data_IF_697982807249
#
_entry.id   IF_697982807249
#
_cell.length_a   1.000
_cell.length_b   1.000
_cell.length_c   1.000
_cell.angle_alpha   90.00
_cell.angle_beta   90.00
_cell.angle_gamma   90.00
#
_symmetry.space_group_name_H-M   'P 1'
#
loop_
_entity.id
_entity.type
_entity.pdbx_description
1 polymer ?
#
# COMPACT_ATOMS: atom_id res chain seq x y z
N UNK A 1 2.75 -14.53 8.94
CA UNK A 1 4.05 -15.26 10.23
C UNK A 1 4.44 -16.50 9.07
N UNK A 2 5.59 -16.83 9.73
CA UNK A 2 6.47 -18.14 8.91
C UNK A 2 6.58 -19.00 10.19
N UNK A 3 6.39 -20.27 9.56
CA UNK A 3 6.32 -21.80 10.67
C UNK A 3 7.70 -22.02 9.89
N UNK A 4 8.28 -23.31 10.70
CA UNK A 4 9.45 -23.92 10.13
C UNK A 4 9.68 -25.52 10.96
N UNK A 5 8.91 -26.21 10.36
CA UNK A 5 8.94 -27.51 11.17
C UNK A 5 8.12 -27.48 12.64
N UNK A 6 7.02 -27.01 12.68
CA UNK A 6 6.57 -26.31 13.53
C UNK A 6 5.14 -27.68 13.58
N UNK A 7 5.07 -27.92 15.13
CA UNK A 7 3.86 -29.23 14.91
C UNK A 7 2.53 -28.32 15.24
N UNK A 8 1.83 -27.82 14.30
CA UNK A 8 0.92 -27.18 14.83
C UNK A 8 -0.55 -27.74 15.38
N UNK A 9 -0.30 -28.92 14.98
CA UNK A 9 -1.84 -29.83 15.30
C UNK A 9 -1.69 -31.30 16.43
N UNK A 10 -0.26 -30.64 17.05
CA UNK A 10 0.35 -31.19 18.19
C UNK A 10 1.00 -32.96 17.12
N UNK A 11 2.66 -33.08 18.05
CA UNK A 11 2.91 -34.44 17.71
C UNK A 11 3.03 -35.16 18.87
N UNK A 12 3.75 -36.41 18.34
CA UNK A 12 4.06 -37.53 19.67
C UNK A 12 5.24 -36.66 20.24
N UNK A 13 5.15 -35.84 21.28
CA UNK A 13 5.86 -35.21 22.26
C UNK A 13 7.16 -35.94 22.76
N UNK A 14 6.58 -37.55 22.91
CA UNK A 14 7.49 -38.67 23.34
C UNK A 14 9.05 -38.99 22.57
N UNK A 15 8.21 -38.58 20.70
CA UNK A 15 9.51 -38.53 19.89
C UNK A 15 10.25 -37.60 19.95
N UNK A 16 9.45 -36.05 19.80
CA UNK A 16 9.98 -34.80 19.66
C UNK A 16 10.81 -34.65 21.33
N UNK A 17 10.64 -34.91 22.30
CA UNK A 17 11.13 -34.45 23.38
C UNK A 17 12.75 -35.24 23.70
N UNK A 18 12.62 -36.60 23.35
CA UNK A 18 13.99 -37.21 22.63
C UNK A 18 14.93 -36.94 21.99
N UNK A 19 14.61 -35.81 21.10
CA UNK A 19 15.36 -35.25 20.38
C UNK A 19 15.94 -33.48 20.54
N UNK A 20 15.22 -32.97 21.45
CA UNK A 20 15.68 -31.99 22.55
C UNK A 20 16.61 -32.14 23.72
N UNK A 21 18.06 -32.18 23.55
CA UNK A 21 18.45 -32.28 25.17
C UNK A 21 18.77 -31.32 26.23
N UNK A 22 17.90 -30.65 25.99
CA UNK A 22 17.76 -29.19 27.12
C UNK A 22 16.39 -28.93 27.69
N UNK A 23 15.13 -29.66 27.56
CA UNK A 23 13.96 -29.55 28.29
C UNK A 23 13.51 -30.57 29.03
N UNK A 24 15.02 -30.88 29.97
CA UNK A 24 14.51 -31.97 31.65
C UNK A 24 14.10 -30.58 32.26
N UNK A 25 12.40 -30.46 32.83
CA UNK A 25 12.18 -30.47 33.83
C UNK A 25 10.83 -29.84 34.67
N UNK A 26 9.64 -30.05 32.95
CA UNK A 26 8.17 -29.69 33.78
C UNK A 26 7.64 -30.65 32.81
N UNK A 27 7.50 -32.05 33.20
CA UNK A 27 6.91 -32.66 31.78
C UNK A 27 5.47 -33.80 32.36
N UNK A 28 4.48 -33.46 33.20
CA UNK A 28 3.68 -34.75 32.90
C UNK A 28 2.44 -34.05 33.08
N UNK A 29 1.63 -33.05 33.51
CA UNK A 29 0.68 -32.72 33.10
C UNK A 29 0.47 -32.05 31.35
N UNK A 30 1.61 -31.46 31.38
CA UNK A 30 1.46 -30.76 29.47
C UNK A 30 1.84 -31.28 28.56
N UNK A 31 1.91 -32.50 28.59
CA UNK A 31 2.38 -33.58 27.79
C UNK A 31 1.45 -34.50 27.21
N UNK A 32 0.06 -34.15 27.68
CA UNK A 32 -0.80 -34.99 27.39
C UNK A 32 -1.90 -33.79 26.62
N UNK A 33 -1.94 -32.34 26.34
CA UNK A 33 -2.75 -31.16 26.07
C UNK A 33 -1.95 -30.98 24.54
N UNK A 34 -0.28 -31.53 24.56
CA UNK A 34 0.42 -31.05 23.59
C UNK A 34 -0.09 -32.24 22.58
N UNK A 35 -0.21 -33.66 23.04
CA UNK A 35 -0.64 -34.51 21.94
C UNK A 35 -1.02 -34.52 20.69
N UNK A 36 -1.12 -34.92 19.87
CA UNK A 36 -1.92 -35.29 18.30
C UNK A 36 -3.38 -35.31 18.49
N UNK A 37 -3.91 -34.61 18.14
CA UNK A 37 -5.72 -34.72 18.61
C UNK A 37 -5.99 -34.42 19.15
N UNK A 38 -5.52 -33.56 20.96
CA UNK A 38 -5.92 -32.85 22.06
C UNK A 38 -6.92 -32.17 21.64
N UNK A 39 -8.01 -32.45 23.03
CA UNK A 39 -8.91 -31.51 22.72
C UNK A 39 -8.66 -29.39 23.14
N UNK A 40 -7.93 -29.67 23.42
CA UNK A 40 -6.89 -28.29 24.37
C UNK A 40 -6.67 -27.49 22.89
N UNK A 41 -5.31 -28.39 22.06
CA UNK A 41 -5.10 -27.86 20.73
C UNK A 41 -6.12 -27.65 19.49
N UNK A 42 -7.22 -28.37 19.75
CA UNK A 42 -8.33 -28.11 18.66
C UNK A 42 -8.85 -27.03 19.15
N UNK A 43 -9.34 -27.03 20.51
CA UNK A 43 -10.15 -25.37 20.81
C UNK A 43 -9.29 -24.24 20.34
N UNK A 44 -7.66 -24.11 20.56
CA UNK A 44 -7.17 -22.99 20.41
C UNK A 44 -6.52 -23.04 18.97
N UNK A 45 -6.70 -23.97 17.75
CA UNK A 45 -6.41 -23.39 16.48
C UNK A 45 -7.80 -23.14 16.08
N UNK A 46 -8.90 -23.37 16.80
CA UNK A 46 -10.67 -22.99 16.32
C UNK A 46 -10.99 -21.61 16.04
N UNK A 47 -9.90 -21.12 17.85
CA UNK A 47 -10.55 -19.98 18.05
C UNK A 47 -9.33 -19.39 17.49
N UNK A 48 -8.19 -19.36 17.33
CA UNK A 48 -7.69 -18.76 16.60
C UNK A 48 -7.68 -18.05 14.92
N UNK A 49 -7.91 -19.13 14.39
CA UNK A 49 -9.04 -19.17 12.98
C UNK A 49 -9.77 -18.06 12.86
N UNK A 50 -10.57 -17.69 13.95
CA UNK A 50 -11.46 -16.27 14.30
C UNK A 50 -10.54 -14.83 13.57
N UNK A 51 -9.52 -15.16 14.26
CA UNK A 51 -9.02 -13.82 14.07
C UNK A 51 -7.68 -13.61 13.54
N UNK A 52 -7.56 -15.09 12.78
CA UNK A 52 -6.25 -14.81 11.71
C UNK A 52 -6.75 -14.43 10.31
N UNK A 53 -7.96 -13.94 9.84
CA UNK A 53 -7.90 -13.57 8.52
C UNK A 53 -7.71 -12.85 7.89
N UNK A 54 -6.71 -11.64 8.58
CA UNK A 54 -5.56 -10.68 8.32
C UNK A 54 -3.99 -10.99 8.33
N UNK A 55 -3.51 -12.31 8.76
CA UNK A 55 -2.02 -12.80 8.90
C UNK A 55 -2.14 -13.93 7.77
N UNK A 56 -1.25 -13.77 6.86
CA UNK A 56 -0.53 -14.51 6.01
C UNK A 56 0.05 -15.23 6.70
N UNK A 57 0.08 -16.93 6.31
CA UNK A 57 0.59 -18.00 6.92
C UNK A 57 1.31 -18.62 5.89
N UNK A 58 3.05 -19.24 6.17
CA UNK A 58 3.95 -19.61 5.39
C UNK A 58 4.48 -20.92 6.75
N UNK A 59 4.22 -22.25 6.14
CA UNK A 59 4.56 -23.14 7.00
C UNK A 59 5.16 -24.09 6.24
N UNK A 60 7.05 -23.81 6.38
CA UNK A 60 7.99 -25.04 6.13
C UNK A 60 7.99 -26.15 6.61
N UNK A 61 8.10 -27.00 5.96
CA UNK A 61 8.51 -28.54 6.47
C UNK A 61 9.28 -29.53 5.91
N UNK A 62 9.87 -30.76 6.07
CA UNK A 62 10.71 -31.30 5.86
C UNK A 62 10.68 -32.46 4.99
N UNK A 63 11.16 -32.55 3.97
CA UNK A 63 10.54 -34.06 3.21
C UNK A 63 12.11 -35.26 3.28
N UNK A 64 13.15 -34.85 3.79
CA UNK A 64 13.81 -35.54 4.16
C UNK A 64 13.68 -36.70 5.83
N UNK A 65 13.43 -38.01 5.75
CA UNK A 65 13.56 -38.44 7.45
C UNK A 65 15.05 -37.68 8.21
N UNK A 66 14.96 -37.77 9.14
CA UNK A 66 16.18 -37.92 10.21
C UNK A 66 16.85 -38.91 10.58
N UNK A 67 18.18 -39.72 9.95
CA UNK A 67 18.99 -40.86 10.07
C UNK A 67 19.56 -40.55 11.10
N UNK A 68 19.30 -41.69 11.98
CA UNK A 68 20.22 -41.73 13.50
C UNK A 68 20.85 -42.73 13.52
N UNK A 69 21.83 -43.63 13.41
CA UNK A 69 22.36 -44.70 13.37
C UNK A 69 21.70 -46.14 12.04
N UNK A 70 21.36 -46.90 12.86
CA UNK A 70 20.08 -47.81 11.60
C UNK A 70 18.83 -47.00 11.56
N UNK A 71 18.22 -46.25 12.00
CA UNK A 71 16.58 -45.54 11.97
C UNK A 71 16.94 -44.57 11.58
N UNK A 72 15.44 -44.37 10.65
CA UNK A 72 15.46 -43.37 10.12
C UNK A 72 14.00 -42.71 10.05
N UNK A 73 13.32 -41.63 10.75
CA UNK A 73 11.72 -41.23 11.17
C UNK A 73 11.99 -40.26 10.59
N UNK A 74 10.86 -39.59 10.09
CA UNK A 74 10.31 -38.19 9.98
C UNK A 74 10.03 -37.63 11.50
N UNK A 75 10.64 -36.93 11.32
CA UNK A 75 10.24 -36.11 13.14
C UNK A 75 8.76 -35.78 13.31
N UNK A 76 8.21 -35.06 11.97
CA UNK A 76 7.28 -34.70 11.85
C UNK A 76 6.42 -35.49 10.73
N UNK A 77 4.72 -35.77 11.11
CA UNK A 77 4.07 -35.96 9.79
C UNK A 77 3.54 -34.20 9.17
N UNK A 78 4.01 -34.36 7.61
CA UNK A 78 3.81 -33.43 6.97
C UNK A 78 2.20 -32.71 7.54
N UNK A 79 1.48 -33.41 7.93
CA UNK A 79 0.15 -32.93 8.19
C UNK A 79 0.18 -32.42 9.55
N UNK A 80 1.04 -32.43 10.65
CA UNK A 80 1.67 -31.89 11.57
C UNK A 80 2.14 -30.63 11.49
N UNK A 81 2.95 -30.09 10.49
CA UNK A 81 3.84 -29.30 10.09
C UNK A 81 3.09 -27.82 9.50
N UNK A 82 1.37 -28.45 9.24
CA UNK A 82 0.82 -27.31 8.59
C UNK A 82 -0.53 -27.28 9.67
N UNK A 83 -1.30 -25.81 9.62
CA UNK A 83 -2.23 -25.27 10.27
C UNK A 83 -3.62 -25.63 9.43
N UNK A 84 -3.73 -26.38 8.65
CA UNK A 84 -4.92 -26.86 7.96
C UNK A 84 -5.48 -25.57 7.83
N UNK A 85 -5.33 -24.34 7.56
CA UNK A 85 -6.13 -23.18 7.04
C UNK A 85 -6.07 -23.49 5.56
N UNK A 86 -7.23 -22.68 4.87
CA UNK A 86 -7.26 -22.64 3.59
C UNK A 86 -6.09 -21.63 2.24
N UNK A 87 -5.98 -20.65 3.19
CA UNK A 87 -5.03 -19.53 2.98
C UNK A 87 -3.64 -19.95 3.25
N UNK A 88 -3.02 -20.74 4.26
CA UNK A 88 -2.01 -21.00 4.49
C UNK A 88 -1.01 -21.34 3.28
N UNK A 89 0.44 -21.44 3.44
CA UNK A 89 1.36 -20.92 2.23
C UNK A 89 1.90 -22.93 2.78
N UNK A 90 1.85 -23.93 2.17
CA UNK A 90 2.17 -25.18 2.83
C UNK A 90 3.45 -25.17 2.14
N UNK A 91 4.61 -25.57 2.29
CA UNK A 91 5.91 -25.12 1.07
C UNK A 91 7.12 -26.49 2.14
N UNK A 92 6.95 -27.45 1.02
CA UNK A 92 7.96 -28.41 0.86
C UNK A 92 9.22 -27.72 0.82
N UNK A 93 10.24 -28.35 1.83
CA UNK A 93 11.77 -27.88 1.86
C UNK A 93 12.52 -29.48 1.80
N UNK A 94 13.48 -29.49 0.70
CA UNK A 94 14.28 -30.77 0.49
C UNK A 94 15.70 -30.74 1.81
N UNK A 95 15.23 -30.74 2.83
CA UNK A 95 15.97 -31.12 4.14
C UNK A 95 15.29 -31.94 4.84
N UNK A 96 15.99 -32.02 5.96
CA UNK A 96 15.29 -32.76 7.11
C UNK A 96 15.30 -31.79 8.43
N UNK A 97 15.12 -32.15 9.52
CA UNK A 97 14.38 -31.38 10.54
C UNK A 97 15.43 -30.49 11.51
N UNK A 98 16.32 -30.78 11.07
CA UNK A 98 17.77 -30.49 11.91
C UNK A 98 18.36 -29.34 11.41
N UNK A 99 18.86 -29.20 9.93
CA UNK A 99 18.96 -27.92 9.12
C UNK A 99 18.07 -27.31 8.54
N UNK A 100 16.91 -28.02 8.60
CA UNK A 100 15.51 -27.19 8.17
C UNK A 100 15.31 -25.20 7.71
N UNK A 101 16.56 -24.97 8.69
CA UNK A 101 16.71 -22.95 9.08
C UNK A 101 17.84 -23.09 8.63
N UNK A 102 19.01 -24.12 8.64
CA UNK A 102 20.53 -23.67 8.25
C UNK A 102 21.07 -24.51 7.22
N UNK A 103 20.96 -22.84 6.01
CA UNK A 103 20.94 -23.18 4.92
C UNK A 103 22.88 -23.29 4.60
N UNK A 104 23.41 -23.89 3.43
CA UNK A 104 24.74 -23.69 3.20
C UNK A 104 25.23 -22.61 2.82
N UNK A 105 24.61 -21.81 1.43
CA UNK A 105 24.70 -20.41 0.80
C UNK A 105 23.71 -20.32 0.39
N UNK A 106 23.49 -18.99 0.21
CA UNK A 106 22.64 -17.92 -0.62
C UNK A 106 22.15 -18.49 -1.90
N UNK A 107 23.04 -19.64 -2.56
CA UNK A 107 22.49 -20.25 -3.85
C UNK A 107 21.78 -21.38 -3.24
N UNK A 108 21.76 -21.75 -2.04
CA UNK A 108 21.25 -22.97 -1.54
C UNK A 108 19.40 -22.95 -1.95
N UNK A 109 18.73 -23.68 -2.96
CA UNK A 109 17.49 -23.53 -3.57
C UNK A 109 16.65 -23.34 -2.19
N UNK A 110 16.63 -24.45 -1.06
CA UNK A 110 15.44 -24.39 0.03
C UNK A 110 15.59 -22.49 0.64
N UNK A 111 17.11 -22.15 1.02
CA UNK A 111 17.04 -21.08 1.08
C UNK A 111 16.73 -19.86 -0.10
N UNK A 112 16.82 -20.24 -1.28
CA UNK A 112 15.90 -19.14 -2.13
C UNK A 112 14.67 -19.56 -2.13
N UNK A 113 13.96 -19.95 -1.62
CA UNK A 113 12.57 -20.90 -1.75
C UNK A 113 12.21 -19.78 -0.81
N UNK A 114 12.52 -19.84 0.69
CA UNK A 114 12.41 -19.34 1.90
C UNK A 114 12.73 -17.53 1.46
N UNK A 115 13.62 -17.14 1.37
CA UNK A 115 13.45 -15.45 0.87
C UNK A 115 12.91 -15.15 -0.77
N UNK A 116 12.41 -15.97 -1.50
CA UNK A 116 11.71 -15.44 -2.02
C UNK A 116 9.87 -15.45 -1.48
N UNK A 117 9.90 -15.96 -0.24
CA UNK A 117 8.14 -16.17 0.08
C UNK A 117 8.48 -14.91 1.16
N UNK A 118 9.30 -14.41 1.59
CA UNK A 118 9.69 -13.29 2.75
C UNK A 118 9.45 -12.33 1.38
N UNK A 119 10.44 -12.02 0.18
CA UNK A 119 10.39 -11.05 -0.39
C UNK A 119 8.50 -10.80 -1.31
N UNK A 120 8.00 -12.13 -1.49
CA UNK A 120 6.44 -11.76 -1.61
C UNK A 120 5.67 -11.15 -0.40
N UNK A 121 6.27 -11.17 0.60
CA UNK A 121 5.12 -10.90 1.85
C UNK A 121 5.23 -9.61 1.67
N UNK A 122 7.36 -8.96 1.88
CA UNK A 122 7.29 -7.62 2.15
C UNK A 122 6.98 -6.58 0.62
N UNK A 123 6.56 -7.12 -0.37
CA UNK A 123 6.14 -6.39 -1.46
C UNK A 123 4.40 -6.15 -1.45
N UNK A 124 3.92 -7.52 -0.98
CA UNK A 124 2.13 -6.80 -0.60
C UNK A 124 2.09 -6.31 0.40
N UNK A 125 3.02 -6.10 1.67
CA UNK A 125 3.21 -5.48 2.72
C UNK A 125 3.29 -3.75 2.06
N UNK A 126 4.32 -3.82 1.40
CA UNK A 126 4.51 -2.56 0.79
C UNK A 126 3.55 -1.63 -0.09
N UNK A 127 3.18 -2.48 -1.08
CA UNK A 127 2.07 -1.84 -1.63
C UNK A 127 0.94 -1.74 -1.04
N UNK A 128 0.22 -2.51 0.02
CA UNK A 128 -0.95 -2.04 0.54
C UNK A 128 -0.71 -0.68 1.90
N UNK A 129 0.73 -0.68 2.33
CA UNK A 129 0.73 1.11 2.75
C UNK A 129 0.89 1.81 2.07
N UNK A 130 0.87 1.67 0.74
CA UNK A 130 1.31 3.16 -0.11
C UNK A 130 -0.34 2.91 -0.64
N UNK A 131 -1.40 2.37 -0.99
CA UNK A 131 -2.32 2.44 -1.42
C UNK A 131 -3.33 3.02 0.16
N UNK A 132 -2.56 2.37 0.93
CA UNK A 132 -3.42 3.42 2.42
C UNK A 132 -2.87 4.80 2.48
N UNK A 133 -1.83 5.48 2.01
CA UNK A 133 -1.20 6.16 2.00
C UNK A 133 -1.91 7.38 1.45
N UNK A 134 -2.13 6.74 -0.26
CA UNK A 134 -2.34 7.28 -1.24
C UNK A 134 -4.09 8.03 -1.23
N UNK A 135 -5.17 6.98 -0.67
CA UNK A 135 -6.21 6.73 -0.21
C UNK A 135 -6.41 8.40 1.18
N UNK A 136 -5.40 8.05 1.98
CA UNK A 136 -5.32 9.12 3.27
C UNK A 136 -5.42 10.23 2.39
N UNK A 137 -4.21 10.56 1.47
CA UNK A 137 -3.88 11.94 0.51
C UNK A 137 -5.21 12.10 0.18
N UNK A 138 -5.95 11.49 -0.75
CA UNK A 138 -7.14 11.55 -1.76
C UNK A 138 -8.30 11.91 -0.80
N UNK A 139 -8.30 11.38 0.75
CA UNK A 139 -9.70 11.72 1.47
C UNK A 139 -8.92 13.61 1.94
N UNK A 140 -7.98 13.47 2.39
CA UNK A 140 -7.08 14.76 3.05
C UNK A 140 -7.38 16.15 2.28
N UNK A 141 -7.50 15.61 0.61
CA UNK A 141 -7.39 16.55 -0.29
C UNK A 141 -8.51 17.65 -0.65
N UNK A 142 -9.89 15.92 -0.90
CA UNK A 142 -10.86 16.11 -0.82
C UNK A 142 -11.70 17.17 0.44
N UNK A 143 -11.55 16.57 1.69
CA UNK A 143 -11.90 17.67 2.94
C UNK A 143 -11.03 19.15 2.99
N UNK A 144 -9.99 19.11 2.50
CA UNK A 144 -9.28 20.67 1.41
C UNK A 144 -10.50 21.63 0.57
N UNK A 145 -10.50 20.71 -0.54
CA UNK A 145 -11.56 21.47 -1.24
C UNK A 145 -12.98 21.88 -1.11
N UNK A 146 -13.42 20.59 -0.07
CA UNK A 146 -14.79 20.92 0.82
C UNK A 146 -14.72 22.41 1.65
N UNK A 147 -13.85 22.30 2.07
CA UNK A 147 -13.07 23.38 3.42
C UNK A 147 -12.95 24.63 2.67
N UNK A 148 -12.14 24.62 1.70
CA UNK A 148 -11.41 25.93 0.45
C UNK A 148 -12.96 26.28 0.03
N UNK A 149 -14.05 25.94 0.09
CA UNK A 149 -15.24 25.79 -0.83
C UNK A 149 -14.62 26.13 -2.55
N UNK A 150 -14.30 25.00 -3.13
CA UNK A 150 -13.80 25.44 -4.15
C UNK A 150 -14.74 24.33 -5.21
N UNK A 151 -16.27 24.60 -5.83
CA UNK A 151 -16.81 24.07 -5.65
C UNK A 151 -16.81 23.75 -7.35
N UNK A 152 -16.80 22.51 -7.37
CA UNK A 152 -15.92 21.52 -9.15
C UNK A 152 -14.96 21.65 -9.59
N UNK A 153 -15.17 20.80 -10.88
CA UNK A 153 -13.85 20.82 -11.70
C UNK A 153 -13.46 21.73 -12.11
N UNK A 154 -12.48 22.68 -11.98
CA UNK A 154 -11.75 23.94 -12.37
C UNK A 154 -11.93 23.75 -13.12
N UNK A 155 -11.38 22.70 -14.18
CA UNK A 155 -11.15 22.03 -15.79
C UNK A 155 -12.57 22.24 -16.65
N UNK A 156 -13.73 22.01 -16.02
CA UNK A 156 -14.69 22.26 -16.64
C UNK A 156 -14.66 23.82 -17.06
N UNK A 157 -14.59 24.83 -15.79
CA UNK A 157 -14.70 26.12 -16.64
C UNK A 157 -13.68 26.89 -17.13
N UNK A 158 -12.57 26.15 -17.34
CA UNK A 158 -11.52 26.42 -18.38
C UNK A 158 -12.28 26.20 -20.04
N UNK A 159 -12.58 24.57 -20.20
CA UNK A 159 -12.78 23.99 -21.03
C UNK A 159 -13.98 24.72 -21.68
N UNK A 160 -15.14 25.47 -20.77
CA UNK A 160 -16.28 26.02 -21.05
C UNK A 160 -15.96 27.89 -21.58
N UNK A 161 -15.05 28.21 -20.90
CA UNK A 161 -14.15 29.34 -21.68
C UNK A 161 -13.28 29.34 -22.30
N UNK A 162 -12.74 28.10 -23.26
CA UNK A 162 -12.06 27.86 -24.66
C UNK A 162 -13.16 27.24 -25.52
N UNK A 163 -13.83 26.72 -25.27
CA UNK A 163 -15.04 27.02 -26.12
C UNK A 163 -15.84 27.69 -26.65
N UNK A 164 -15.88 29.08 -25.87
CA UNK A 164 -16.35 30.23 -26.27
C UNK A 164 -15.29 30.93 -27.13
N UNK A 165 -14.17 30.61 -26.75
CA UNK A 165 -13.57 31.04 -27.78
C UNK A 165 -13.35 31.34 -29.43
N UNK A 166 -13.08 32.29 -29.89
CA UNK A 166 -13.10 32.40 -31.59
C UNK A 166 -11.80 32.22 -31.79
N UNK A 167 -11.85 31.20 -32.98
CA UNK A 167 -10.26 30.90 -33.64
C UNK A 167 -9.72 32.58 -34.05
N UNK A 168 -8.11 32.68 -33.79
CA UNK A 168 -7.74 33.97 -33.94
C UNK A 168 -8.03 35.32 -33.10
N UNK A 169 -8.67 35.26 -31.96
CA UNK A 169 -8.87 36.14 -31.09
C UNK A 169 -7.59 35.99 -29.83
N UNK A 170 -7.56 36.61 -29.05
CA UNK A 170 -6.47 36.70 -28.10
C UNK A 170 -5.19 36.63 -27.97
N UNK A 171 -4.65 35.72 -29.22
CA UNK A 171 -3.43 36.19 -30.12
C UNK A 171 -2.51 37.20 -30.10
N UNK A 172 -3.54 38.81 -29.92
CA UNK A 172 -2.90 40.06 -30.27
C UNK A 172 -2.13 40.30 -29.18
N UNK A 173 -2.39 39.98 -27.51
CA UNK A 173 -2.22 39.85 -26.35
C UNK A 173 -0.36 39.25 -26.40
N UNK A 174 -0.17 38.37 -27.12
CA UNK A 174 1.57 38.24 -27.00
C UNK A 174 2.43 39.12 -27.80
N UNK A 175 2.00 40.03 -29.03
CA UNK A 175 2.51 41.10 -29.28
C UNK A 175 2.92 42.26 -27.92
N UNK A 176 2.05 42.24 -26.79
CA UNK A 176 1.44 43.03 -26.24
C UNK A 176 3.02 43.17 -25.09
N UNK A 177 4.08 44.24 -25.22
CA UNK A 177 4.88 44.33 -24.23
C UNK A 177 5.08 43.93 -23.02
N UNK A 178 3.77 44.54 -22.20
CA UNK A 178 3.12 44.02 -20.70
C UNK A 178 2.81 42.85 -20.10
N UNK A 179 2.44 42.20 -21.74
CA UNK A 179 2.00 40.62 -21.30
C UNK A 179 3.26 40.18 -21.07
N UNK A 180 5.10 40.01 -22.29
CA UNK A 180 5.78 39.26 -22.36
C UNK A 180 6.00 40.00 -21.87
N UNK A 181 6.92 40.89 -20.61
CA UNK A 181 7.50 41.38 -19.85
C UNK A 181 6.68 40.73 -18.60
N UNK A 182 5.52 40.42 -18.15
CA UNK A 182 4.83 39.79 -17.35
C UNK A 182 5.40 38.20 -17.19
N UNK A 183 5.05 37.53 -18.38
CA UNK A 183 5.00 36.53 -18.74
C UNK A 183 6.48 35.44 -18.79
N UNK A 184 7.80 36.58 -18.49
CA UNK A 184 8.91 35.98 -18.70
C UNK A 184 9.46 35.56 -17.35
N UNK A 185 8.66 36.22 -16.27
CA UNK A 185 8.76 35.60 -14.93
C UNK A 185 10.35 35.81 -14.49
N UNK A 186 11.00 36.83 -15.33
CA UNK A 186 12.28 36.80 -14.62
C UNK A 186 12.25 37.84 -13.21
N UNK A 187 13.15 38.08 -12.16
CA UNK A 187 13.83 39.27 -10.98
C UNK A 187 13.48 40.67 -11.81
N UNK A 188 12.93 41.36 -11.00
CA UNK A 188 12.50 42.55 -11.41
C UNK A 188 11.36 42.72 -12.50
N UNK A 189 11.06 42.10 -13.10
CA UNK A 189 9.58 42.22 -13.56
C UNK A 189 8.30 42.42 -12.81
N UNK A 190 7.18 42.91 -13.03
CA UNK A 190 6.13 42.86 -12.53
C UNK A 190 5.20 41.69 -12.23
N UNK A 191 5.25 41.02 -11.38
CA UNK A 191 4.60 39.88 -10.71
C UNK A 191 2.64 39.82 -11.40
N UNK A 192 2.24 40.71 -11.13
CA UNK A 192 0.75 41.02 -11.53
C UNK A 192 0.46 41.49 -13.01
N UNK A 193 0.11 40.66 -13.80
CA UNK A 193 -0.70 41.39 -14.81
C UNK A 193 -2.49 41.86 -14.75
N UNK A 194 -2.53 43.09 -14.38
CA UNK A 194 -4.21 43.39 -14.20
C UNK A 194 -4.62 44.37 -16.02
N UNK A 195 -5.78 43.09 -16.33
CA UNK A 195 -6.33 43.47 -17.59
C UNK A 195 -7.77 43.41 -17.11
N UNK A 196 -8.22 44.95 -17.20
CA UNK A 196 -9.66 45.42 -17.17
C UNK A 196 -10.17 46.13 -18.44
N UNK A 197 -12.09 45.71 -18.11
CA UNK A 197 -12.38 46.45 -19.33
C UNK A 197 -13.72 46.08 -19.26
N UNK A 198 -15.03 46.64 -20.09
CA UNK A 198 -16.47 46.61 -19.83
C UNK A 198 -17.10 45.21 -19.65
N UNK A 199 -18.00 45.21 -18.90
CA UNK A 199 -18.90 44.13 -18.54
C UNK A 199 -18.86 43.16 -20.59
N UNK A 200 -18.92 42.01 -20.36
CA UNK A 200 -19.25 41.12 -21.54
C UNK A 200 -18.07 41.55 -22.47
N UNK A 201 -17.04 42.22 -22.44
CA UNK A 201 -15.72 42.35 -23.45
C UNK A 201 -15.07 40.78 -24.04
N UNK A 202 -15.49 40.32 -22.91
CA UNK A 202 -14.24 38.69 -23.50
C UNK A 202 -13.51 38.68 -22.28
N UNK A 203 -13.32 39.27 -21.68
CA UNK A 203 -12.19 39.03 -20.32
C UNK A 203 -11.67 38.14 -19.70
N UNK A 204 -12.77 36.94 -19.52
CA UNK A 204 -13.13 35.70 -19.34
C UNK A 204 -12.18 34.76 -20.32
N UNK A 205 -12.56 34.54 -21.36
CA UNK A 205 -11.89 34.35 -22.61
C UNK A 205 -10.35 34.22 -22.81
N UNK A 206 -10.05 36.15 -22.80
CA UNK A 206 -9.22 36.02 -22.17
C UNK A 206 -8.30 35.20 -21.28
N UNK A 207 -8.49 35.47 -20.40
CA UNK A 207 -7.82 34.22 -18.99
C UNK A 207 -8.21 33.10 -19.12
N UNK A 208 -8.89 32.61 -20.17
CA UNK A 208 -8.61 30.92 -20.40
C UNK A 208 -7.51 30.78 -21.06
N UNK A 209 -7.66 32.14 -22.46
CA UNK A 209 -6.09 31.73 -23.35
C UNK A 209 -5.06 31.84 -22.71
N UNK A 210 -4.81 32.87 -21.68
CA UNK A 210 -3.65 33.17 -20.89
C UNK A 210 -3.15 31.70 -19.95
N UNK A 211 -3.95 31.15 -19.65
CA UNK A 211 -4.08 29.90 -18.72
C UNK A 211 -3.40 28.87 -19.17
N UNK A 212 -3.96 28.46 -20.58
CA UNK A 212 -3.62 27.61 -21.58
C UNK A 212 -2.13 27.66 -22.14
N UNK A 213 -1.96 29.10 -22.39
CA UNK A 213 -0.51 29.43 -22.79
C UNK A 213 0.58 29.52 -21.56
N UNK A 214 0.16 29.62 -20.31
CA UNK A 214 0.80 29.39 -18.96
C UNK A 214 1.40 27.62 -19.07
N UNK A 215 0.53 27.21 -18.94
CA UNK A 215 0.39 25.23 -19.01
C UNK A 215 1.26 24.72 -19.74
N UNK A 216 1.52 25.63 -21.02
CA UNK A 216 2.39 24.77 -21.63
C UNK A 216 3.62 25.34 -21.14
N UNK A 217 4.10 26.19 -20.52
CA UNK A 217 5.20 26.81 -19.81
C UNK A 217 5.56 25.92 -18.87
N UNK A 218 4.41 25.41 -18.18
CA UNK A 218 4.97 24.81 -16.69
C UNK A 218 3.64 24.75 -15.53
N UNK A 219 3.76 24.49 -14.40
CA UNK A 219 2.45 24.48 -13.39
C UNK A 219 1.78 25.79 -13.39
N UNK A 220 0.84 25.93 -13.78
CA UNK A 220 -0.16 27.03 -14.03
C UNK A 220 -1.90 26.66 -13.09
N UNK A 221 -1.85 27.43 -12.01
CA UNK A 221 -3.39 27.52 -11.23
C UNK A 221 -4.18 28.57 -11.59
N UNK A 222 -5.38 28.37 -11.94
CA UNK A 222 -6.13 29.23 -12.14
C UNK A 222 -8.26 28.77 -11.36
N UNK A 223 -8.42 30.15 -11.13
CA UNK A 223 -9.69 30.24 -11.06
C UNK A 223 -10.65 31.13 -11.76
N UNK A 224 -12.03 31.07 -11.97
CA UNK A 224 -13.01 31.65 -12.67
C UNK A 224 -14.17 31.99 -11.96
N UNK A 225 -14.45 33.34 -11.22
CA UNK A 225 -15.35 34.00 -10.59
C UNK A 225 -16.34 33.58 -11.52
N UNK A 226 -17.74 33.05 -10.89
CA UNK A 226 -19.26 33.33 -11.63
C UNK A 226 -19.81 34.03 -10.68
N UNK A 227 -20.43 35.18 -11.26
CA UNK A 227 -21.90 35.72 -10.37
C UNK A 227 -23.21 34.62 -10.76
N UNK A 228 -23.43 34.79 -9.50
CA UNK A 228 -24.94 33.73 -9.22
C UNK A 228 -24.37 32.26 -9.18
N UNK A 229 -23.32 31.81 -8.45
CA UNK A 229 -22.90 30.86 -7.67
C UNK A 229 -22.66 31.23 -6.41
N UNK A 230 -23.58 30.87 -5.74
CA UNK A 230 -23.48 31.32 -3.96
C UNK A 230 -22.44 30.22 -3.05
N UNK A 231 -21.54 29.54 -4.19
CA UNK A 231 -20.23 28.54 -3.15
C UNK A 231 -19.15 29.06 -4.05
N UNK A 232 -18.97 30.14 -5.01
CA UNK A 232 -17.87 30.47 -5.87
C UNK A 232 -17.80 31.66 -5.35
N UNK A 233 -18.61 32.82 -4.35
CA UNK A 233 -19.01 34.03 -4.11
C UNK A 233 -18.15 34.15 -2.66
N UNK A 234 -18.07 33.32 -1.83
CA UNK A 234 -18.64 32.99 -0.55
C UNK A 234 -16.95 33.38 0.28
N UNK A 235 -16.60 34.40 0.59
CA UNK A 235 -15.44 34.48 1.18
C UNK A 235 -15.86 34.45 2.71
N UNK A 236 -16.18 33.64 3.54
CA UNK A 236 -16.31 33.40 4.71
C UNK A 236 -15.11 33.40 5.31
N UNK A 237 -14.17 34.74 5.33
CA UNK A 237 -13.49 34.73 6.73
C UNK A 237 -13.95 34.39 7.86
N UNK A 238 -14.65 33.27 8.66
CA UNK A 238 -14.41 33.10 10.10
C UNK A 238 -13.31 33.62 10.70
N UNK A 239 -13.32 34.50 11.31
CA UNK A 239 -12.10 34.97 12.45
C UNK A 239 -12.05 33.68 13.66
N UNK A 240 -10.91 33.07 13.72
CA UNK A 240 -10.59 32.34 14.80
C UNK A 240 -9.34 33.29 15.00
#
# INVERSE_FOLDING_TARGET
MYFFATPHRGSDLAKLLKHMPQISYSSRAYTSDLKRGSEALQSINDEFRKYSGKVEFWSFYETKKLTMGFFSSLIEDPDSATLGYREEHQIPLNSDHRPICKFESPQDPNYITVRNALALTINRISNSVRESEEDMMRCSINDLKVYLGVPGNLEDDLILVEDARMPGTCEWLEAKTSYVTWSSFDPGVPHTLWINGKPAAGKSVLSGYVTSNLRKKGNCSFYFFKSGDRSKSRWDIRYI
#
